data_IF_319319409290
#
_entry.id   IF_319319409290
#
_cell.length_a   1.000
_cell.length_b   1.000
_cell.length_c   1.000
_cell.angle_alpha   90.00
_cell.angle_beta   90.00
_cell.angle_gamma   90.00
#
_symmetry.space_group_name_H-M   'P 1'
#
loop_
_entity.id
_entity.type
_entity.pdbx_description
1 polymer ?
#
# COMPACT_ATOMS: atom_id res chain seq x y z
N UNK A 1 2.53 -3.89 -15.08
CA UNK A 1 1.48 -4.71 -15.38
C UNK A 1 0.48 -5.38 -15.61
N UNK A 2 0.51 -6.55 -16.07
CA UNK A 2 -1.38 -6.31 -16.96
C UNK A 2 -2.58 -6.94 -16.42
N UNK A 3 -2.20 -7.12 -14.57
CA UNK A 3 -3.30 -6.97 -13.91
C UNK A 3 -3.18 -6.23 -12.41
N UNK A 4 -4.24 -5.87 -12.04
CA UNK A 4 -4.21 -5.28 -10.79
C UNK A 4 -3.76 -6.26 -9.50
N UNK A 5 -3.12 -5.10 -8.73
CA UNK A 5 -2.00 -5.82 -7.39
C UNK A 5 -2.27 -4.73 -6.06
N UNK A 6 -2.05 -6.05 -5.46
CA UNK A 6 -2.08 -4.94 -3.84
C UNK A 6 -0.58 -4.86 -3.71
N UNK A 7 -0.70 -3.70 -2.90
CA UNK A 7 0.39 -3.26 -2.52
C UNK A 7 1.54 -4.00 -1.66
N UNK A 8 0.94 -4.61 -0.59
CA UNK A 8 1.44 -5.77 -0.12
C UNK A 8 2.01 -7.23 -1.03
N UNK A 9 1.51 -7.27 -2.41
CA UNK A 9 2.29 -7.97 -3.00
C UNK A 9 2.58 -7.62 -4.04
N UNK A 10 2.54 -6.24 -4.25
CA UNK A 10 3.60 -5.49 -4.75
C UNK A 10 5.31 -5.00 -4.23
N UNK A 11 5.28 -4.75 -2.88
CA UNK A 11 6.16 -4.68 -2.57
C UNK A 11 7.01 -6.36 -2.20
N UNK A 12 6.12 -7.61 -1.94
CA UNK A 12 6.65 -9.27 -1.70
C UNK A 12 6.81 -9.01 -3.17
N UNK A 13 6.39 -8.58 -4.27
CA UNK A 13 7.44 -9.12 -5.77
C UNK A 13 8.50 -8.39 -5.54
N UNK A 14 8.84 -6.91 -5.24
CA UNK A 14 10.26 -6.33 -5.15
C UNK A 14 10.86 -6.95 -4.04
N UNK A 15 10.73 -8.04 -3.38
CA UNK A 15 11.46 -8.43 -2.13
C UNK A 15 12.47 -9.61 -3.37
N UNK A 16 11.42 -10.11 -4.21
CA UNK A 16 12.15 -11.42 -5.01
C UNK A 16 13.11 -10.49 -6.32
N UNK A 17 13.07 -9.23 -5.91
CA UNK A 17 14.18 -9.36 -7.07
C UNK A 17 13.79 -8.30 -8.09
N UNK A 18 12.30 -7.81 -8.58
CA UNK A 18 11.47 -7.13 -9.65
C UNK A 18 11.72 -5.68 -9.63
N UNK A 19 11.66 -5.41 -10.28
CA UNK A 19 11.76 -3.85 -10.40
C UNK A 19 10.67 -3.57 -11.73
N UNK A 20 9.90 -2.45 -11.24
CA UNK A 20 8.38 -2.46 -11.88
C UNK A 20 8.22 -1.23 -11.59
N UNK A 21 7.00 -0.60 -12.43
CA UNK A 21 6.53 0.73 -12.00
C UNK A 21 4.92 0.25 -11.98
N UNK A 22 3.87 0.01 -11.05
CA UNK A 22 2.80 0.08 -11.06
C UNK A 22 1.85 1.19 -10.61
N UNK A 23 1.36 1.81 -11.81
CA UNK A 23 0.08 2.51 -11.84
C UNK A 23 -1.03 3.00 -11.18
N UNK A 24 -1.52 4.35 -10.91
CA UNK A 24 -2.42 4.42 -10.09
C UNK A 24 -3.89 2.94 -10.59
N UNK A 25 -4.19 2.82 -11.78
CA UNK A 25 -5.55 2.16 -12.43
C UNK A 25 -4.97 0.75 -11.38
N UNK A 26 -3.64 0.16 -11.32
CA UNK A 26 -3.68 -1.49 -11.37
C UNK A 26 -3.22 -1.40 -9.82
N UNK A 27 -3.36 -0.15 -8.83
CA UNK A 27 -3.87 -0.16 -7.60
C UNK A 27 -4.93 -1.17 -7.33
N UNK A 28 -4.79 -2.21 -6.78
CA UNK A 28 -6.53 -3.37 -6.29
C UNK A 28 -7.15 -3.03 -5.24
N UNK A 29 -5.94 -2.32 -3.95
CA UNK A 29 -6.56 -2.18 -2.81
C UNK A 29 -6.82 -0.74 -2.55
N UNK A 30 -7.84 -0.18 -2.53
CA UNK A 30 -8.58 1.16 -2.32
C UNK A 30 -8.10 1.45 -0.90
N UNK A 31 -7.92 0.72 -0.19
CA UNK A 31 -7.24 1.41 1.14
C UNK A 31 -5.96 1.78 1.00
N UNK A 32 -5.47 1.04 0.55
CA UNK A 32 -3.51 1.52 -0.07
C UNK A 32 -4.07 2.96 -1.06
N UNK A 33 -4.27 2.89 -2.01
CA UNK A 33 -4.81 4.19 -2.88
C UNK A 33 -4.92 5.23 -2.00
N UNK A 34 -5.68 4.58 -1.05
CA UNK A 34 -6.13 6.36 -0.55
C UNK A 34 -4.74 6.73 0.71
N UNK A 35 -4.22 5.63 1.03
CA UNK A 35 -3.19 5.89 1.90
C UNK A 35 -1.76 6.12 1.11
N UNK A 36 -2.01 5.88 -0.40
CA UNK A 36 -0.90 6.43 -1.07
C UNK A 36 -0.77 7.73 -1.52
N UNK A 37 -1.93 8.39 -1.11
CA UNK A 37 -2.62 9.49 -1.77
C UNK A 37 -2.95 9.41 -3.25
N UNK A 38 -3.40 8.39 -3.71
CA UNK A 38 -3.40 8.57 -5.00
C UNK A 38 -4.85 8.26 -5.72
N UNK A 39 -6.01 7.74 -4.56
CA UNK A 39 -7.33 8.06 -4.57
C UNK A 39 -7.67 8.29 -3.22
N UNK A 40 -9.26 9.20 -3.37
CA UNK A 40 -10.10 9.32 -2.57
C UNK A 40 -10.12 7.69 -1.44
N UNK A 41 -10.53 8.21 -0.49
CA UNK A 41 -11.16 6.60 0.39
C UNK A 41 -12.85 6.58 0.30
N UNK A 42 -12.62 5.47 -0.25
CA UNK A 42 -14.43 5.41 -0.96
C UNK A 42 -15.02 5.30 0.37
N UNK A 43 -16.46 5.08 0.54
CA UNK A 43 -16.95 5.57 1.14
C UNK A 43 -17.55 4.02 2.11
N UNK A 44 -17.41 2.74 1.32
CA UNK A 44 -17.23 1.10 2.21
C UNK A 44 -16.30 1.13 2.67
N UNK A 45 -15.54 1.34 2.77
CA UNK A 45 -13.96 1.55 3.25
C UNK A 45 -13.66 2.28 4.24
N UNK A 46 -14.09 3.32 4.01
CA UNK A 46 -14.21 4.39 5.30
C UNK A 46 -14.79 3.95 6.70
N UNK A 47 -16.44 3.21 6.21
CA UNK A 47 -17.21 2.56 6.96
C UNK A 47 -16.71 1.58 7.57
N UNK A 48 -15.54 1.22 7.06
CA UNK A 48 -15.08 0.06 7.45
C UNK A 48 -15.79 -1.42 7.10
N UNK A 49 -16.64 -1.39 5.89
CA UNK A 49 -17.30 -2.15 5.65
C UNK A 49 -16.63 -3.35 5.29
N UNK A 50 -15.85 -2.56 4.21
CA UNK A 50 -15.29 -3.77 3.21
C UNK A 50 -13.66 -4.50 4.44
N UNK A 51 -12.77 -3.62 5.15
CA UNK A 51 -11.80 -4.03 5.66
C UNK A 51 -12.28 -5.02 6.83
N UNK A 52 -13.49 -5.15 7.36
CA UNK A 52 -14.57 -6.06 8.22
C UNK A 52 -14.20 -7.25 7.17
N UNK A 53 -15.62 -7.18 6.46
CA UNK A 53 -15.73 -8.46 5.24
C UNK A 53 -14.62 -9.01 5.08
N UNK A 54 -13.63 -8.35 5.18
CA UNK A 54 -12.40 -9.32 4.56
C UNK A 54 -11.52 -9.45 6.20
N UNK A 55 -12.49 -9.93 6.89
CA UNK A 55 -11.84 -9.80 8.11
C UNK A 55 -10.42 -9.30 8.85
N UNK A 56 -10.13 -8.35 8.43
CA UNK A 56 -8.95 -7.47 8.85
C UNK A 56 -8.94 -6.85 9.86
N UNK A 57 -10.59 -6.85 10.65
CA UNK A 57 -10.63 -6.16 12.18
C UNK A 57 -11.58 -7.31 13.28
N UNK A 58 -11.47 -7.12 13.95
CA UNK A 58 -12.74 -7.94 15.10
C UNK A 58 -14.09 -7.35 14.95
N UNK A 59 -14.14 -6.06 14.47
CA UNK A 59 -15.86 -5.35 14.02
C UNK A 59 -15.25 -4.32 13.00
N UNK A 60 -16.71 -4.22 12.52
CA UNK A 60 -16.85 -2.97 11.52
C UNK A 60 -16.49 -1.57 12.55
N UNK A 61 -17.30 -0.86 13.35
CA UNK A 61 -16.44 -0.08 14.30
C UNK A 61 -15.04 -0.22 14.01
N UNK A 62 -14.23 -1.18 14.91
CA UNK A 62 -12.77 -1.25 14.96
C UNK A 62 -12.25 -1.17 13.18
N UNK A 63 -12.49 -1.36 12.37
CA UNK A 63 -12.45 -1.19 11.40
C UNK A 63 -12.65 0.13 10.52
N UNK A 64 -13.20 0.87 10.83
CA UNK A 64 -13.60 1.86 10.42
C UNK A 64 -12.75 2.90 11.33
N UNK A 65 -12.43 3.21 12.15
CA UNK A 65 -11.46 3.94 13.21
C UNK A 65 -10.08 3.30 12.68
N UNK A 66 -9.44 2.27 12.35
CA UNK A 66 -8.38 1.97 11.43
C UNK A 66 -8.34 2.88 10.68
N UNK A 67 -9.52 3.09 9.24
CA UNK A 67 -9.18 3.65 8.39
C UNK A 67 -9.00 5.16 8.65
N UNK A 68 -9.61 5.35 9.67
CA UNK A 68 -9.59 7.46 9.93
C UNK A 68 -8.16 7.49 10.28
N UNK A 69 -7.63 6.50 11.39
CA UNK A 69 -6.47 6.69 11.72
C UNK A 69 -5.20 6.26 10.77
N UNK A 70 -5.42 5.91 10.38
CA UNK A 70 -4.19 5.54 9.12
C UNK A 70 -3.65 6.91 8.70
N UNK A 71 -2.17 6.80 8.54
CA UNK A 71 -1.35 8.51 7.90
C UNK A 71 -1.63 7.91 6.34
N UNK A 72 -2.23 9.12 5.70
CA UNK A 72 -2.44 9.61 4.43
C UNK A 72 -1.31 10.56 3.79
N UNK A 73 -1.31 10.31 2.69
CA UNK A 73 -0.38 11.30 2.14
C UNK A 73 -1.62 12.36 1.21
N UNK A 74 -0.99 13.34 1.10
CA UNK A 74 -1.81 14.06 0.30
C UNK A 74 -2.41 13.88 -0.92
N UNK A 75 -3.51 13.72 -1.36
CA UNK A 75 -4.34 13.74 -2.13
C UNK A 75 -3.91 13.99 -3.46
N UNK A 76 -4.16 12.98 -4.29
CA UNK A 76 -4.06 13.69 -6.13
C UNK A 76 -2.74 14.12 -6.32
N UNK A 77 -1.50 13.56 -5.33
CA UNK A 77 -0.28 14.24 -5.95
C UNK A 77 0.42 12.87 -6.89
N UNK A 78 0.19 11.67 -6.64
CA UNK A 78 0.88 10.60 -6.59
C UNK A 78 0.41 10.35 -7.61
N UNK A 79 0.33 9.44 -9.52
CA UNK A 79 0.14 8.82 -10.54
C UNK A 79 0.60 7.05 -10.28
N UNK A 80 1.48 6.63 -9.15
CA UNK A 80 1.69 5.20 -8.88
C UNK A 80 2.65 5.15 -8.01
N UNK A 81 3.44 3.72 -8.35
CA UNK A 81 4.53 3.49 -7.21
C UNK A 81 5.65 2.85 -8.20
N UNK A 82 7.14 3.11 -7.88
CA UNK A 82 8.10 2.72 -8.22
C UNK A 82 8.35 1.69 -7.10
N UNK A 83 8.59 0.55 -7.75
CA UNK A 83 9.18 -0.88 -6.74
C UNK A 83 10.39 -1.33 -7.51
N UNK A 84 11.58 -1.41 -6.78
CA UNK A 84 12.59 -2.56 -6.68
C UNK A 84 13.34 -2.51 -5.91
N UNK A 85 14.43 -3.62 -5.42
CA UNK A 85 14.88 -4.35 -4.72
C UNK A 85 16.33 -2.51 -4.74
N UNK A 86 16.79 -2.58 -3.28
CA UNK A 86 17.72 -1.11 -3.15
C UNK A 86 18.39 -0.95 -3.68
N UNK A 87 19.20 -2.46 -4.31
CA UNK A 87 20.68 -2.53 -4.53
C UNK A 87 20.62 -2.68 -6.77
N UNK A 88 19.09 -2.65 -7.22
CA UNK A 88 19.14 -2.13 -8.16
C UNK A 88 17.91 -0.68 -8.55
N UNK A 89 17.80 -0.44 -7.24
CA UNK A 89 16.85 1.23 -7.52
C UNK A 89 17.48 1.96 -8.89
N UNK A 90 17.01 2.22 -10.14
CA UNK A 90 17.13 2.85 -10.78
C UNK A 90 16.85 4.51 -10.67
N UNK A 91 16.22 4.93 -9.82
CA UNK A 91 15.92 5.74 -8.70
C UNK A 91 16.04 6.53 -7.53
N UNK A 92 15.97 7.43 -6.93
CA UNK A 92 16.07 7.75 -5.55
C UNK A 92 14.94 7.20 -4.77
N UNK A 93 15.03 6.71 -3.72
CA UNK A 93 13.46 6.29 -3.05
C UNK A 93 13.10 7.11 -2.04
N UNK A 94 12.11 7.16 -2.35
CA UNK A 94 11.45 8.63 -1.18
C UNK A 94 10.93 7.14 0.30
N UNK A 95 10.73 5.71 -0.14
CA UNK A 95 10.59 5.18 0.95
C UNK A 95 11.69 4.20 1.06
N UNK A 96 12.18 3.83 1.69
CA UNK A 96 12.87 2.34 2.21
C UNK A 96 12.13 1.43 3.15
N UNK A 97 11.94 -0.35 2.53
CA UNK A 97 11.50 -1.14 3.41
C UNK A 97 12.45 -1.82 3.47
N UNK A 98 12.75 -2.03 5.27
CA UNK A 98 13.98 -3.29 5.50
C UNK A 98 12.35 -4.17 6.07
N UNK A 99 13.11 -6.18 5.54
CA UNK A 99 12.48 -6.69 5.93
C UNK A 99 13.60 -7.89 6.60
N UNK A 100 13.72 -7.25 7.84
CA UNK A 100 14.81 -7.70 8.83
C UNK A 100 14.53 -8.21 10.28
N UNK A 101 15.13 -9.63 10.68
CA UNK A 101 14.97 -9.81 12.29
C UNK A 101 15.50 -8.63 13.18
N UNK A 102 14.45 -8.39 14.57
CA UNK A 102 15.26 -7.87 15.56
C UNK A 102 16.61 -7.38 15.49
N UNK A 103 17.46 -8.05 15.41
CA UNK A 103 18.91 -8.18 15.74
C UNK A 103 19.72 -7.45 14.80
N UNK A 104 19.22 -7.25 13.17
CA UNK A 104 19.56 -6.46 12.36
C UNK A 104 19.31 -5.35 12.24
N UNK A 105 18.02 -4.99 13.46
CA UNK A 105 17.60 -3.27 13.22
C UNK A 105 17.81 -2.54 14.16
N UNK A 106 18.66 -3.11 15.27
CA UNK A 106 19.56 -2.59 16.23
C UNK A 106 20.57 -2.40 15.72
#
# INVERSE_FOLDING_TARGET
MDFPVRHCVSINIGTLGATFYLPAEQHACAAAKAALGISELLEKVKSGKVPYMHGLSSSQGAAARIMEEIPKLPKGKHVGTLISPLEKAPFDPDVIILVVCPEQAM
#
